data_IF_379391695659
#
_entry.id   IF_379391695659
#
_cell.length_a   1.000
_cell.length_b   1.000
_cell.length_c   1.000
_cell.angle_alpha   90.00
_cell.angle_beta   90.00
_cell.angle_gamma   90.00
#
_symmetry.space_group_name_H-M   'P 1'
#
loop_
_entity.id
_entity.type
_entity.pdbx_description
1 polymer ?
#
# COMPACT_ATOMS: atom_id res chain seq x y z
N UNK A 1 13.20 35.62 13.20
CA UNK A 1 13.56 34.27 13.40
C UNK A 1 12.61 33.26 14.69
N UNK A 2 11.86 32.78 13.50
CA UNK A 2 10.82 31.85 14.40
C UNK A 2 11.19 30.49 13.44
N UNK A 3 12.00 29.47 14.58
CA UNK A 3 12.04 28.60 14.38
C UNK A 3 11.16 27.48 14.43
N UNK A 4 10.62 26.79 12.56
CA UNK A 4 9.39 26.48 12.76
C UNK A 4 9.32 24.61 13.39
N UNK A 5 8.90 25.13 15.03
CA UNK A 5 8.67 23.81 15.73
C UNK A 5 7.88 22.94 15.03
N UNK A 6 7.36 22.79 13.83
CA UNK A 6 6.23 22.09 13.55
C UNK A 6 6.74 20.46 13.23
N UNK A 7 7.93 20.56 13.62
CA UNK A 7 8.64 18.80 12.98
C UNK A 7 8.26 18.17 14.33
N UNK A 8 8.63 18.00 15.36
CA UNK A 8 7.94 17.36 16.24
C UNK A 8 6.75 16.49 16.33
N UNK A 9 7.46 14.99 15.97
CA UNK A 9 6.00 13.94 15.40
C UNK A 9 5.18 14.40 16.33
N UNK A 10 3.59 14.53 15.77
CA UNK A 10 2.55 14.73 16.64
C UNK A 10 2.25 13.27 17.23
N UNK A 11 1.75 13.43 18.58
CA UNK A 11 1.85 11.80 19.61
C UNK A 11 -0.13 11.24 18.31
N UNK A 12 -0.29 11.87 17.90
CA UNK A 12 -1.82 11.72 17.70
C UNK A 12 -2.02 10.61 16.11
N UNK A 13 -0.65 10.94 15.17
CA UNK A 13 -0.62 9.98 14.25
C UNK A 13 -0.21 8.49 14.69
N UNK A 14 0.00 8.06 15.93
CA UNK A 14 0.66 6.88 16.87
C UNK A 14 -0.75 6.37 16.95
N UNK A 15 -1.34 7.22 17.50
CA UNK A 15 -3.05 6.93 17.78
C UNK A 15 -3.61 6.83 16.54
N UNK A 16 -4.03 7.61 15.54
CA UNK A 16 -5.09 7.04 14.51
C UNK A 16 -4.41 5.76 14.00
N UNK A 17 -3.21 5.81 13.61
CA UNK A 17 -2.47 4.08 13.02
C UNK A 17 -2.91 3.06 14.22
N UNK A 18 -3.15 3.00 15.92
CA UNK A 18 -3.86 2.29 16.78
C UNK A 18 -5.51 2.00 16.42
N UNK A 19 -5.69 3.10 16.48
CA UNK A 19 -7.29 2.81 15.89
C UNK A 19 -7.67 2.30 14.89
N UNK A 20 -6.75 3.25 13.80
CA UNK A 20 -6.96 2.13 12.46
C UNK A 20 -7.00 0.63 12.73
N UNK A 21 -5.67 0.17 13.28
CA UNK A 21 -5.50 -1.54 13.12
C UNK A 21 -6.94 -2.02 14.09
N UNK A 22 -7.33 -1.42 15.26
CA UNK A 22 -8.21 -1.72 16.37
C UNK A 22 -9.53 -1.80 15.15
N UNK A 23 -9.96 -1.05 14.54
CA UNK A 23 -10.94 -0.92 13.53
C UNK A 23 -10.91 -2.47 12.78
N UNK A 24 -9.57 -2.56 12.24
CA UNK A 24 -9.69 -3.46 11.25
C UNK A 24 -10.00 -4.95 12.04
N UNK A 25 -9.30 -5.19 12.59
CA UNK A 25 -9.47 -6.28 13.72
C UNK A 25 -10.95 -6.34 14.17
N UNK A 26 -11.48 -4.99 14.66
CA UNK A 26 -12.90 -5.08 15.21
C UNK A 26 -14.05 -5.67 13.96
N UNK A 27 -13.54 -4.98 12.91
CA UNK A 27 -14.24 -5.08 11.47
C UNK A 27 -14.34 -6.91 11.31
N UNK A 28 -12.87 -7.70 11.01
CA UNK A 28 -12.80 -9.03 10.67
C UNK A 28 -13.81 -9.75 12.08
N UNK A 29 -13.55 -9.26 13.59
CA UNK A 29 -14.38 -10.10 14.10
C UNK A 29 -16.26 -9.73 13.66
N UNK A 30 -15.94 -8.57 13.43
CA UNK A 30 -17.58 -8.65 12.93
C UNK A 30 -17.93 -9.48 11.82
N UNK A 31 -17.08 -9.78 10.61
CA UNK A 31 -17.77 -10.53 9.76
C UNK A 31 -17.58 -12.11 10.27
N UNK A 32 -16.49 -12.18 10.54
CA UNK A 32 -16.79 -13.85 11.29
C UNK A 32 -17.89 -14.30 12.19
N UNK A 33 -18.26 -13.34 13.42
CA UNK A 33 -19.93 -13.05 13.45
C UNK A 33 -20.67 -13.63 13.22
N UNK A 34 -20.88 -12.70 11.51
CA UNK A 34 -22.17 -13.02 11.02
C UNK A 34 -21.67 -14.58 9.47
N UNK A 35 -21.20 -15.54 10.02
CA UNK A 35 -20.94 -16.93 10.39
C UNK A 35 -21.39 -18.00 11.30
N UNK A 36 -21.95 -16.74 12.16
CA UNK A 36 -22.56 -17.40 13.16
C UNK A 36 -23.62 -18.14 13.19
N UNK A 37 -23.85 -19.86 13.62
CA UNK A 37 -25.31 -20.48 13.00
C UNK A 37 -25.33 -20.98 11.51
N UNK A 38 -24.32 -20.71 11.10
CA UNK A 38 -24.24 -21.60 9.82
C UNK A 38 -23.47 -23.19 10.11
N UNK A 39 -24.39 -23.75 9.12
CA UNK A 39 -23.43 -25.30 8.75
C UNK A 39 -22.31 -25.17 8.04
N UNK A 40 -21.59 -26.34 8.45
CA UNK A 40 -20.15 -26.27 7.17
C UNK A 40 -20.66 -25.69 6.08
N UNK A 41 -21.85 -26.45 5.24
CA UNK A 41 -22.37 -26.73 4.35
C UNK A 41 -22.78 -25.96 3.48
N UNK A 42 -23.33 -24.89 4.43
CA UNK A 42 -24.15 -23.68 4.24
C UNK A 42 -22.80 -22.70 3.89
N UNK A 43 -21.40 -22.69 4.77
CA UNK A 43 -20.68 -22.01 4.82
C UNK A 43 -20.13 -22.17 3.20
N UNK A 44 -19.93 -23.47 2.59
CA UNK A 44 -19.56 -23.42 1.39
C UNK A 44 -20.45 -23.75 0.48
N UNK A 45 -21.53 -23.05 0.53
CA UNK A 45 -22.31 -23.00 -0.77
C UNK A 45 -22.14 -21.67 -1.16
N UNK A 46 -21.99 -21.74 -2.77
CA UNK A 46 -22.21 -20.15 -3.15
C UNK A 46 -23.89 -19.38 -3.00
N UNK A 47 -23.61 -18.35 -2.20
CA UNK A 47 -24.94 -17.77 -2.36
C UNK A 47 -25.36 -16.50 -3.25
N UNK A 48 -24.36 -16.07 -4.07
CA UNK A 48 -24.01 -14.95 -4.91
C UNK A 48 -23.48 -15.18 -6.15
N UNK A 49 -24.21 -14.15 -7.02
CA UNK A 49 -23.85 -14.37 -8.59
C UNK A 49 -22.17 -14.37 -8.80
N UNK A 50 -21.38 -14.10 -7.72
CA UNK A 50 -20.21 -13.90 -7.88
C UNK A 50 -19.66 -15.68 -8.09
N UNK A 51 -20.21 -16.25 -7.72
CA UNK A 51 -19.90 -17.54 -7.26
C UNK A 51 -19.08 -17.87 -6.09
N UNK A 52 -18.85 -16.65 -5.16
CA UNK A 52 -18.13 -17.18 -3.70
C UNK A 52 -19.38 -17.46 -2.62
N UNK A 53 -18.78 -18.52 -2.08
CA UNK A 53 -18.71 -19.03 -0.42
C UNK A 53 -18.72 -17.83 0.36
N UNK A 54 -18.89 -18.10 1.44
CA UNK A 54 -19.07 -17.54 2.82
C UNK A 54 -17.38 -17.68 3.58
N UNK A 55 -16.54 -18.78 3.49
CA UNK A 55 -15.56 -18.84 3.61
C UNK A 55 -14.76 -18.70 2.57
N UNK A 56 -14.82 -18.76 1.37
CA UNK A 56 -13.73 -18.43 0.68
C UNK A 56 -13.86 -16.78 0.59
N UNK A 57 -15.15 -15.85 0.75
CA UNK A 57 -14.94 -14.17 1.44
C UNK A 57 -14.50 -14.02 2.60
N UNK A 58 -14.31 -14.99 3.49
CA UNK A 58 -13.12 -14.70 4.61
C UNK A 58 -11.89 -15.01 4.68
N UNK A 59 -11.89 -15.89 3.94
CA UNK A 59 -10.41 -16.09 3.70
C UNK A 59 -9.48 -15.70 2.41
N UNK A 60 -10.52 -14.15 1.68
CA UNK A 60 -10.00 -13.76 0.85
C UNK A 60 -9.46 -12.19 1.78
N UNK A 61 -10.49 -12.22 2.59
CA UNK A 61 -10.32 -11.08 3.18
C UNK A 61 -9.24 -11.20 4.61
N UNK A 62 -9.36 -12.46 4.96
CA UNK A 62 -7.71 -13.00 5.73
C UNK A 62 -6.86 -12.47 4.98
N UNK A 63 -6.01 -13.00 3.39
CA UNK A 63 -5.42 -13.00 2.63
C UNK A 63 -5.02 -11.52 2.28
N UNK A 64 -5.72 -10.62 1.67
CA UNK A 64 -5.91 -9.45 1.51
C UNK A 64 -5.30 -8.35 2.73
N UNK A 65 -5.79 -8.97 3.81
CA UNK A 65 -5.37 -8.01 4.95
C UNK A 65 -4.01 -8.45 5.52
N UNK A 66 -3.57 -9.36 5.52
CA UNK A 66 -2.62 -9.94 5.53
C UNK A 66 -1.24 -9.99 5.09
N UNK A 67 -1.65 -9.37 3.56
CA UNK A 67 -0.83 -9.25 2.44
C UNK A 67 -0.50 -7.68 2.55
N UNK A 68 -1.22 -6.73 3.14
CA UNK A 68 -1.01 -5.48 2.79
C UNK A 68 -0.13 -5.29 4.43
N UNK A 69 -0.77 -5.88 5.59
CA UNK A 69 0.01 -5.57 6.78
C UNK A 69 0.96 -6.28 7.38
N UNK A 70 1.49 -7.22 6.90
CA UNK A 70 2.54 -8.05 7.30
C UNK A 70 3.56 -8.01 5.58
N UNK A 71 2.73 -8.68 4.40
CA UNK A 71 3.68 -8.04 3.17
C UNK A 71 4.29 -6.47 2.73
N UNK A 72 3.44 -5.87 2.59
CA UNK A 72 3.60 -4.74 2.48
C UNK A 72 3.82 -3.45 3.23
N UNK A 73 3.53 -3.47 4.47
CA UNK A 73 3.76 -2.87 5.39
C UNK A 73 5.20 -2.92 6.11
N UNK A 74 4.83 -4.25 6.61
CA UNK A 74 6.09 -4.40 7.33
C UNK A 74 7.46 -4.90 7.04
N UNK A 75 6.92 -6.00 5.65
CA UNK A 75 8.13 -5.59 4.48
C UNK A 75 8.37 -7.55 4.34
N UNK A 76 7.81 -7.95 4.73
CA UNK A 76 7.77 -9.41 4.90
C UNK A 76 8.03 -10.02 3.19
N UNK A 77 8.56 -10.88 2.71
CA UNK A 77 8.57 -11.12 1.38
C UNK A 77 7.33 -11.63 0.81
N UNK A 78 6.67 -11.81 0.32
CA UNK A 78 5.69 -12.70 -0.68
C UNK A 78 5.93 -13.17 -2.05
N UNK A 79 5.65 -14.77 -2.49
CA UNK A 79 5.46 -14.84 -3.71
C UNK A 79 4.00 -14.83 -3.70
N UNK A 80 3.71 -13.99 -4.98
CA UNK A 80 2.26 -13.93 -5.73
C UNK A 80 2.15 -14.42 -6.81
N UNK A 81 0.96 -15.28 -6.15
CA UNK A 81 0.37 -16.54 -7.60
C UNK A 81 -0.86 -16.19 -7.90
N UNK A 82 -0.87 -15.16 -9.17
CA UNK A 82 -2.05 -14.04 -9.60
C UNK A 82 -2.99 -15.52 -10.53
N UNK A 83 -2.90 -16.81 -10.27
CA UNK A 83 -3.72 -18.30 -11.19
C UNK A 83 -4.45 -18.73 -9.63
N UNK A 84 -3.77 -18.27 -8.58
CA UNK A 84 -4.31 -19.11 -7.54
C UNK A 84 -6.11 -18.66 -6.73
N UNK A 85 -6.74 -20.02 -6.89
CA UNK A 85 -8.19 -19.57 -6.64
C UNK A 85 -8.28 -19.07 -5.30
N UNK A 86 -9.25 -18.59 -4.92
CA UNK A 86 -9.45 -17.67 -3.96
C UNK A 86 -10.31 -18.79 -3.19
N UNK A 87 -10.19 -19.87 -2.80
CA UNK A 87 -10.83 -20.94 -2.45
C UNK A 87 -10.19 -21.72 -1.25
N UNK A 88 -10.93 -22.10 -0.66
CA UNK A 88 -10.59 -22.92 0.72
C UNK A 88 -10.00 -24.58 0.81
N UNK A 89 -9.08 -25.12 1.31
CA UNK A 89 -8.92 -26.36 1.05
C UNK A 89 -10.35 -27.23 1.48
N UNK A 90 -10.89 -27.73 0.53
CA UNK A 90 -12.22 -28.93 0.82
C UNK A 90 -11.89 -29.41 1.74
N UNK A 91 -10.85 -29.99 2.59
CA UNK A 91 -10.53 -30.52 3.68
C UNK A 91 -10.54 -29.90 5.06
N UNK A 92 -10.23 -28.38 5.05
CA UNK A 92 -10.21 -28.13 6.14
C UNK A 92 -11.32 -27.96 6.63
N UNK A 93 -11.50 -27.87 8.03
CA UNK A 93 -13.25 -27.34 8.57
C UNK A 93 -13.52 -25.84 8.63
N UNK A 94 -14.49 -25.83 8.35
CA UNK A 94 -15.34 -24.53 8.78
C UNK A 94 -14.30 -23.29 9.53
N UNK A 95 -14.77 -24.38 10.80
CA UNK A 95 -14.16 -24.31 12.38
C UNK A 95 -12.33 -23.51 12.37
N UNK A 96 -12.22 -24.12 11.42
CA UNK A 96 -10.42 -24.40 11.33
C UNK A 96 -9.94 -22.96 10.63
N UNK A 97 -10.74 -22.71 9.72
CA UNK A 97 -10.70 -21.48 8.48
C UNK A 97 -10.96 -20.06 9.19
N UNK A 98 -12.13 -20.31 10.10
CA UNK A 98 -12.24 -19.14 10.32
C UNK A 98 -11.55 -18.49 11.85
N UNK A 99 -11.13 -19.88 12.74
CA UNK A 99 -10.03 -19.33 13.48
C UNK A 99 -8.82 -19.02 13.21
N UNK A 100 -8.33 -19.17 11.64
CA UNK A 100 -7.39 -18.79 11.18
C UNK A 100 -7.37 -17.25 10.52
N UNK A 101 -8.33 -16.79 10.04
CA UNK A 101 -8.91 -15.36 9.71
C UNK A 101 -8.72 -14.71 10.73
N UNK A 102 -9.29 -14.73 11.67
CA UNK A 102 -9.14 -13.89 12.91
C UNK A 102 -7.69 -13.73 13.93
N UNK A 103 -7.09 -15.45 13.82
CA UNK A 103 -5.84 -14.86 14.56
C UNK A 103 -4.00 -14.71 13.37
N UNK A 104 -4.69 -14.95 11.99
CA UNK A 104 -3.70 -14.03 10.57
C UNK A 104 -4.19 -12.58 11.31
N UNK A 105 -5.14 -12.46 10.60
CA UNK A 105 -5.66 -10.71 11.08
C UNK A 105 -5.12 -9.87 12.35
N UNK A 106 -4.79 -10.39 13.71
CA UNK A 106 -4.47 -10.04 14.65
C UNK A 106 -2.74 -9.95 14.54
N UNK A 107 -2.39 -11.63 14.19
CA UNK A 107 -1.21 -10.93 14.15
C UNK A 107 -0.41 -10.17 13.16
N UNK A 108 -1.02 -9.99 12.14
CA UNK A 108 -0.78 -8.95 11.31
C UNK A 108 -0.88 -7.07 11.64
N UNK A 109 -1.85 -7.21 11.96
CA UNK A 109 -2.17 -5.75 13.44
C UNK A 109 -1.22 -5.85 13.81
N UNK A 110 -0.91 -6.68 14.79
CA UNK A 110 -0.31 -6.45 15.84
C UNK A 110 1.76 -5.85 15.24
N UNK A 111 1.59 -6.64 14.09
CA UNK A 111 3.21 -6.50 13.68
C UNK A 111 3.42 -5.41 13.11
N UNK A 112 2.05 -4.56 12.36
CA UNK A 112 1.93 -3.58 11.45
C UNK A 112 1.95 -2.34 13.12
N UNK A 113 1.13 -2.60 14.05
CA UNK A 113 1.59 -1.45 15.20
C UNK A 113 3.04 -1.02 15.79
N UNK A 114 3.93 -1.90 14.94
CA UNK A 114 5.15 -1.48 15.11
C UNK A 114 6.18 -1.00 14.19
N UNK A 115 5.27 -0.56 13.42
CA UNK A 115 5.81 0.50 11.89
C UNK A 115 5.58 1.91 11.74
N UNK A 116 6.21 2.72 11.59
CA UNK A 116 5.72 4.47 11.60
C UNK A 116 5.00 4.28 10.32
N UNK A 117 4.08 5.15 10.97
CA UNK A 117 2.87 5.60 9.65
C UNK A 117 3.52 5.94 8.41
N UNK A 118 4.83 6.71 8.41
CA UNK A 118 4.99 7.55 7.39
C UNK A 118 6.43 6.93 6.98
N UNK A 119 6.27 5.57 7.25
CA UNK A 119 7.63 4.54 6.71
C UNK A 119 7.30 3.77 5.52
N UNK A 120 8.21 4.06 4.43
CA UNK A 120 7.73 4.18 3.14
C UNK A 120 8.09 1.99 3.39
N UNK A 121 6.85 1.14 2.42
CA UNK A 121 6.63 -0.19 2.44
C UNK A 121 7.82 -0.89 2.65
N UNK A 122 7.90 -1.83 3.25
CA UNK A 122 8.87 -2.77 3.38
C UNK A 122 9.23 -3.98 2.68
N UNK A 123 8.25 -3.82 1.72
CA UNK A 123 8.36 -4.53 0.58
C UNK A 123 7.10 -4.51 -0.47
N UNK A 124 7.66 -4.30 -1.73
CA UNK A 124 6.64 -3.75 -3.28
C UNK A 124 6.78 -4.44 -4.47
N UNK A 125 7.32 -6.15 -4.37
CA UNK A 125 7.57 -6.88 -5.53
C UNK A 125 8.79 -6.94 -6.39
N UNK A 126 9.40 -7.42 -7.22
CA UNK A 126 10.65 -7.47 -7.67
C UNK A 126 10.54 -5.99 -8.41
N UNK A 127 9.75 -5.28 -8.53
CA UNK A 127 9.30 -3.99 -9.45
C UNK A 127 9.25 -2.14 -9.04
N UNK A 128 9.31 -2.53 -7.43
CA UNK A 128 9.41 -0.97 -6.37
C UNK A 128 11.26 -1.03 -6.71
N UNK A 129 11.40 -0.24 -8.28
CA UNK A 129 12.27 0.60 -8.48
C UNK A 129 12.13 2.33 -7.52
N UNK A 130 12.61 2.42 -6.36
CA UNK A 130 13.25 3.83 -6.15
C UNK A 130 11.75 4.83 -5.07
N UNK A 131 12.16 3.94 -3.82
CA UNK A 131 12.04 4.89 -2.55
C UNK A 131 13.20 4.71 -2.09
N UNK A 132 14.06 6.47 -2.17
CA UNK A 132 15.24 6.43 -1.93
C UNK A 132 14.81 6.42 -0.22
N UNK A 133 15.36 5.49 0.29
CA UNK A 133 15.31 5.30 2.02
C UNK A 133 16.20 6.75 2.09
N UNK A 134 15.50 7.94 3.02
CA UNK A 134 16.43 8.88 3.39
C UNK A 134 17.63 8.82 4.57
N UNK A 135 18.67 7.75 3.67
CA UNK A 135 19.75 8.34 4.19
C UNK A 135 20.74 8.64 3.23
N UNK A 136 21.03 10.12 3.15
CA UNK A 136 22.23 11.03 2.64
C UNK A 136 23.19 10.43 3.76
N UNK A 137 24.14 9.04 3.56
CA UNK A 137 25.27 8.83 3.95
C UNK A 137 25.91 9.89 3.04
N UNK A 138 26.23 10.92 3.85
CA UNK A 138 26.93 12.39 3.63
C UNK A 138 28.85 11.37 3.30
N UNK A 139 29.03 10.81 1.78
CA UNK A 139 29.62 9.75 2.13
C UNK A 139 30.69 10.98 1.24
N UNK A 140 31.78 11.09 1.35
CA UNK A 140 32.81 12.36 1.35
C UNK A 140 33.26 12.65 -0.34
N UNK A 141 32.79 13.89 -0.51
CA UNK A 141 33.42 14.35 -1.64
C UNK A 141 33.53 15.75 -1.65
N UNK A 142 34.70 16.29 -1.44
CA UNK A 142 35.09 17.24 -1.59
C UNK A 142 34.68 18.41 -1.97
N UNK A 143 33.39 18.69 -2.65
CA UNK A 143 33.11 20.12 -3.01
C UNK A 143 32.50 20.91 -2.18
N UNK A 144 33.42 22.45 -2.42
CA UNK A 144 32.88 23.72 -2.04
C UNK A 144 31.91 23.68 -2.27
N UNK A 145 30.29 23.45 -1.70
CA UNK A 145 29.09 24.05 -1.94
C UNK A 145 29.19 25.72 -1.15
N UNK A 146 29.67 26.70 -1.88
CA UNK A 146 29.73 28.09 -1.99
C UNK A 146 28.22 27.88 -1.81
N UNK A 147 27.62 28.38 -0.76
CA UNK A 147 26.00 28.67 -0.36
C UNK A 147 25.66 30.18 -1.25
N UNK A 148 25.03 30.20 -2.43
CA UNK A 148 24.40 30.78 -3.60
C UNK A 148 23.19 31.35 -2.50
N UNK A 149 23.32 32.48 -1.95
CA UNK A 149 21.63 32.96 -1.47
C UNK A 149 20.85 33.18 -2.45
N UNK A 150 19.16 32.68 -2.02
CA UNK A 150 18.05 32.83 -2.69
C UNK A 150 18.04 33.96 -3.72
N UNK A 151 18.12 34.80 -4.69
CA UNK A 151 18.01 35.86 -5.26
C UNK A 151 16.40 36.24 -4.77
N UNK A 152 16.08 37.30 -4.28
CA UNK A 152 15.22 37.76 -4.08
C UNK A 152 14.36 38.70 -5.47
N UNK A 153 12.89 37.90 -5.89
CA UNK A 153 12.03 38.83 -6.42
C UNK A 153 12.24 40.23 -6.77
N UNK A 154 13.23 40.64 -7.37
CA UNK A 154 13.45 42.06 -8.31
C UNK A 154 14.42 42.25 -8.99
N UNK A 155 14.83 41.77 -10.07
CA UNK A 155 16.06 42.17 -11.25
C UNK A 155 15.67 41.50 -12.58
N UNK A 156 14.44 42.27 -13.60
CA UNK A 156 14.52 42.00 -14.74
C UNK A 156 15.21 43.05 -16.02
N UNK A 157 16.37 42.92 -16.16
CA UNK A 157 16.65 43.98 -17.32
C UNK A 157 18.09 43.30 -17.35
N UNK A 158 17.73 42.70 -19.27
CA UNK A 158 18.45 43.08 -19.95
C UNK A 158 20.17 42.41 -19.75
N UNK A 159 20.43 41.70 -21.07
CA UNK A 159 21.50 41.50 -21.74
C UNK A 159 23.00 40.69 -21.53
N UNK A 160 22.70 39.47 -21.92
CA UNK A 160 24.45 38.98 -22.38
C UNK A 160 24.65 37.54 -22.88
N UNK A 161 24.57 37.40 -23.82
CA UNK A 161 24.39 35.44 -24.53
C UNK A 161 25.63 35.14 -24.33
N UNK A 162 25.32 33.86 -24.13
CA UNK A 162 26.52 32.64 -24.15
C UNK A 162 25.64 31.32 -24.31
N UNK A 163 25.70 31.19 -25.80
CA UNK A 163 25.04 29.66 -26.26
C UNK A 163 25.94 28.79 -26.03
N UNK A 164 25.70 26.90 -25.52
CA UNK A 164 25.91 26.48 -26.43
C UNK A 164 24.95 25.23 -25.84
N UNK A 165 24.53 24.36 -27.02
CA UNK A 165 23.55 23.37 -27.39
C UNK A 165 23.59 22.20 -26.34
N UNK A 166 22.44 21.34 -25.84
CA UNK A 166 22.87 19.99 -25.81
C UNK A 166 22.73 18.55 -26.11
N UNK A 167 24.24 17.60 -25.88
CA UNK A 167 24.25 16.27 -26.53
C UNK A 167 23.17 15.25 -26.36
N UNK A 168 22.43 14.76 -26.69
CA UNK A 168 21.74 13.45 -26.90
C UNK A 168 20.66 12.85 -26.14
N UNK A 169 19.65 13.24 -26.45
CA UNK A 169 18.81 12.06 -26.01
C UNK A 169 18.41 11.13 -26.86
N UNK A 170 18.56 9.70 -26.99
CA UNK A 170 18.24 8.80 -27.65
C UNK A 170 16.80 8.26 -27.15
N UNK A 171 15.80 8.62 -28.21
CA UNK A 171 14.57 7.71 -27.74
C UNK A 171 14.63 6.22 -28.20
N UNK A 172 14.05 5.48 -27.70
CA UNK A 172 13.19 5.00 -28.18
C UNK A 172 11.63 4.72 -28.48
N UNK A 173 10.89 3.91 -28.59
CA UNK A 173 9.40 4.18 -28.92
C UNK A 173 9.07 3.00 -28.05
N UNK A 174 8.08 3.17 -27.49
CA UNK A 174 6.87 2.32 -27.20
C UNK A 174 6.38 3.04 -26.01
N UNK A 175 5.15 3.78 -26.64
CA UNK A 175 4.31 4.83 -26.07
C UNK A 175 3.22 4.25 -27.30
N UNK A 176 2.52 3.26 -26.90
CA UNK A 176 1.13 3.45 -27.04
C UNK A 176 0.16 2.22 -26.57
N UNK A 177 -1.23 2.48 -26.09
CA UNK A 177 -1.77 0.86 -25.76
C UNK A 177 -1.53 1.31 -23.92
N UNK A 178 -1.77 2.09 -23.03
CA UNK A 178 -3.21 1.86 -22.23
C UNK A 178 -3.33 2.86 -21.52
N UNK A 179 -4.57 3.57 -22.28
CA UNK A 179 -5.46 4.88 -21.71
C UNK A 179 -7.21 4.04 -22.26
N UNK A 180 -7.40 3.42 -21.74
CA UNK A 180 -9.06 3.07 -21.99
C UNK A 180 -9.18 1.82 -20.78
N UNK A 181 -9.77 2.39 -19.90
CA UNK A 181 -10.54 1.82 -18.96
C UNK A 181 -11.26 2.93 -17.90
N UNK A 182 -11.52 4.21 -18.40
CA UNK A 182 -12.29 5.35 -17.15
C UNK A 182 -13.15 5.65 -17.70
N UNK A 183 -13.82 5.15 -18.73
CA UNK A 183 -14.98 6.11 -18.69
C UNK A 183 -15.89 5.14 -19.63
N UNK A 184 -16.91 3.96 -19.21
CA UNK A 184 -18.14 3.50 -19.70
C UNK A 184 -18.88 3.44 -18.11
N UNK A 185 -19.57 4.29 -17.62
CA UNK A 185 -20.98 4.30 -16.86
C UNK A 185 -21.60 5.71 -17.11
N UNK A 186 -21.42 6.50 -17.95
CA UNK A 186 -22.59 7.48 -18.43
C UNK A 186 -22.85 7.33 -19.89
N UNK A 187 -24.05 6.40 -19.61
CA UNK A 187 -25.16 6.28 -21.42
C UNK A 187 -25.98 4.83 -20.99
N UNK A 188 -27.00 4.64 -20.28
CA UNK A 188 -27.88 3.81 -20.68
C UNK A 188 -29.90 4.76 -20.62
N UNK A 189 -29.86 4.68 -21.41
CA UNK A 189 -31.11 5.43 -21.69
C UNK A 189 -32.06 4.32 -20.65
N UNK A 190 -33.36 5.21 -20.48
CA UNK A 190 -34.54 5.53 -19.59
C UNK A 190 -35.65 4.53 -20.34
#
# INVERSE_FOLDING_TARGET
>A
MTDNDNDAPRDDAAAVTAELLDWIEATVRHLVACADGLTDAQLRTPVTTSGWTVLGLLDHVRDSTVFWLEHVVVGSAAELDEDKPWDNDPAASAQDVIARVESDVARACAAARGTPHDAAPGWWGRRARGVATGRTACGACSCTCSRTTRPTRDSWTSSGKASTVPCGTSRSAASDVLDVAVDRHRDAPR
#
